data_IF_528747067031
#
_entry.id   IF_528747067031
#
_cell.length_a   1.000
_cell.length_b   1.000
_cell.length_c   1.000
_cell.angle_alpha   90.00
_cell.angle_beta   90.00
_cell.angle_gamma   90.00
#
_symmetry.space_group_name_H-M   'P 1'
#
loop_
_entity.id
_entity.type
_entity.pdbx_description
1 polymer ?
#
# COMPACT_ATOMS: atom_id res chain seq x y z
N UNK A 1 -2.10 -5.43 10.47
CA UNK A 1 -0.41 -6.66 9.59
C UNK A 1 0.85 -5.75 10.10
N UNK A 2 1.33 -4.78 9.79
CA UNK A 2 2.59 -4.38 9.78
C UNK A 2 3.33 -3.97 11.66
N UNK A 3 1.77 -4.26 12.02
CA UNK A 3 2.35 -3.64 13.69
C UNK A 3 3.45 -4.39 14.65
N UNK A 4 2.98 -5.87 14.50
CA UNK A 4 4.19 -6.86 15.19
C UNK A 4 5.37 -7.02 14.26
N UNK A 5 5.66 -6.54 13.79
CA UNK A 5 7.21 -6.83 12.58
C UNK A 5 7.95 -5.85 13.31
N UNK A 6 9.27 -6.37 13.11
CA UNK A 6 10.01 -5.25 13.61
C UNK A 6 10.59 -3.92 13.00
N UNK A 7 10.56 -3.01 13.40
CA UNK A 7 10.61 -1.82 12.31
C UNK A 7 12.28 -1.59 12.46
N UNK A 8 12.76 -2.01 11.29
CA UNK A 8 14.24 -1.84 10.77
C UNK A 8 14.56 0.01 10.54
N UNK A 9 13.53 0.91 9.79
CA UNK A 9 13.71 2.55 9.57
C UNK A 9 12.56 3.04 8.53
N UNK A 10 12.37 4.14 8.92
CA UNK A 10 11.29 4.89 7.99
C UNK A 10 12.03 6.10 7.06
N UNK A 11 11.97 6.23 6.52
CA UNK A 11 12.14 7.92 5.76
C UNK A 11 10.78 7.99 4.82
N UNK A 12 10.88 9.46 4.08
CA UNK A 12 9.49 9.64 3.69
C UNK A 12 9.66 10.91 2.18
N UNK A 13 9.59 9.98 1.54
CA UNK A 13 9.60 10.37 -0.41
C UNK A 13 8.86 11.91 -0.22
N UNK A 14 9.61 12.99 -0.28
CA UNK A 14 9.28 14.31 -1.08
C UNK A 14 8.89 15.03 -1.33
N UNK A 15 8.77 15.73 -2.50
CA UNK A 15 8.16 16.11 -3.65
C UNK A 15 7.43 15.80 -4.56
N UNK A 16 6.06 14.99 -4.11
CA UNK A 16 5.26 14.64 -4.81
C UNK A 16 4.54 15.34 -5.50
N UNK A 17 4.17 15.53 -6.30
CA UNK A 17 3.15 16.71 -7.22
C UNK A 17 2.14 16.34 -6.74
N UNK A 18 0.97 17.04 -6.06
CA UNK A 18 -0.62 16.88 -5.90
C UNK A 18 -1.38 16.27 -7.28
N UNK A 19 -1.36 14.76 -6.87
CA UNK A 19 -2.34 14.38 -7.76
C UNK A 19 -3.55 12.80 -7.23
N UNK A 20 -4.47 13.02 -8.09
CA UNK A 20 -5.47 12.16 -7.49
C UNK A 20 -5.00 10.77 -7.05
N UNK A 21 -5.05 10.23 -5.62
CA UNK A 21 -5.04 8.97 -5.60
C UNK A 21 -5.05 7.95 -6.25
N UNK A 22 -4.32 6.88 -6.43
CA UNK A 22 -3.80 6.06 -7.19
C UNK A 22 -3.45 6.34 -8.78
N UNK A 23 -2.83 7.46 -9.11
CA UNK A 23 -2.04 7.92 -9.94
C UNK A 23 -0.56 8.26 -10.10
N UNK A 24 0.23 8.80 -8.56
CA UNK A 24 1.66 8.95 -8.23
C UNK A 24 1.81 7.00 -8.62
N UNK A 25 2.90 6.94 -9.57
CA UNK A 25 3.44 5.59 -9.64
C UNK A 25 4.79 5.06 -8.77
N UNK A 26 4.92 4.89 -7.46
CA UNK A 26 6.20 5.04 -6.78
C UNK A 26 6.53 3.67 -7.02
N UNK A 27 8.18 3.21 -7.43
CA UNK A 27 8.85 2.45 -7.13
C UNK A 27 9.90 2.31 -6.14
N UNK A 28 9.61 0.78 -5.48
CA UNK A 28 10.34 0.77 -4.15
C UNK A 28 11.31 -0.64 -4.41
N UNK A 29 12.37 -0.60 -4.52
CA UNK A 29 13.87 -1.34 -4.81
C UNK A 29 14.41 -1.69 -3.11
N UNK A 30 14.60 -2.89 -2.61
CA UNK A 30 14.53 -3.57 -2.12
C UNK A 30 16.36 -4.06 -2.32
N UNK A 31 17.44 -3.61 -1.36
CA UNK A 31 19.02 -4.39 -1.80
C UNK A 31 19.50 -4.77 -0.86
N UNK A 32 20.10 -5.95 -0.46
CA UNK A 32 20.58 -6.34 0.63
C UNK A 32 22.09 -6.82 0.09
N UNK A 33 23.21 -6.24 0.90
CA UNK A 33 24.52 -6.01 0.34
C UNK A 33 25.04 -8.01 1.28
N UNK A 34 26.51 -7.69 0.71
CA UNK A 34 27.16 -9.10 1.64
C UNK A 34 27.09 -8.75 2.86
N UNK A 35 27.01 -7.72 3.31
CA UNK A 35 27.70 -7.61 4.65
C UNK A 35 25.84 -7.56 5.71
N UNK A 36 25.00 -7.48 4.99
CA UNK A 36 23.63 -7.75 5.28
C UNK A 36 23.49 -5.86 5.89
N UNK A 37 23.82 -4.84 5.28
CA UNK A 37 23.39 -4.03 4.77
C UNK A 37 22.00 -3.42 3.53
N UNK A 38 20.91 -2.76 4.34
CA UNK A 38 19.55 -3.12 3.70
C UNK A 38 19.55 -1.46 3.29
N UNK A 39 19.47 -1.53 1.33
CA UNK A 39 19.15 0.03 0.91
C UNK A 39 17.63 -0.35 0.55
N UNK A 40 17.24 0.96 0.41
CA UNK A 40 15.87 0.93 0.89
C UNK A 40 15.77 2.13 -0.20
N UNK A 41 15.75 2.05 -1.51
CA UNK A 41 14.99 3.30 -2.47
C UNK A 41 13.64 3.16 -3.19
N UNK A 42 12.97 4.70 -2.80
CA UNK A 42 11.40 4.97 -3.42
C UNK A 42 12.03 6.00 -4.58
N UNK A 43 11.40 5.65 -5.69
CA UNK A 43 11.72 6.67 -7.14
C UNK A 43 10.18 6.67 -7.39
N UNK A 44 9.66 7.75 -7.64
CA UNK A 44 8.44 8.73 -8.31
C UNK A 44 8.78 8.03 -9.89
N UNK A 45 7.81 7.28 -10.52
CA UNK A 45 8.72 7.28 -11.70
C UNK A 45 7.53 8.44 -12.96
N UNK A 46 7.24 9.10 -11.73
CA UNK A 46 6.14 10.46 -13.15
C UNK A 46 7.12 11.69 -13.02
N UNK A 47 8.09 11.79 -11.67
CA UNK A 47 8.75 13.04 -11.92
C UNK A 47 10.34 12.58 -12.09
N UNK A 48 10.52 11.07 -11.89
CA UNK A 48 12.57 10.71 -11.59
C UNK A 48 12.92 11.34 -10.00
N UNK A 49 11.87 11.48 -8.87
CA UNK A 49 12.28 12.01 -7.45
C UNK A 49 13.06 10.98 -6.76
N UNK A 50 14.08 10.91 -6.48
CA UNK A 50 14.07 9.31 -5.65
C UNK A 50 14.72 9.71 -4.20
N UNK A 51 14.26 9.00 -3.10
CA UNK A 51 15.15 8.75 -2.28
C UNK A 51 15.25 7.50 -1.73
N UNK A 52 16.38 7.97 -0.75
CA UNK A 52 16.87 6.07 -0.24
C UNK A 52 17.14 6.83 1.30
N UNK A 53 16.78 5.10 1.90
CA UNK A 53 17.99 4.79 2.94
C UNK A 53 18.73 3.48 3.40
N UNK A 54 19.65 3.52 4.18
CA UNK A 54 20.77 2.48 4.39
C UNK A 54 20.53 2.24 5.35
N UNK A 55 20.43 0.82 5.53
CA UNK A 55 19.92 0.56 7.21
C UNK A 55 21.16 -0.82 7.34
N UNK A 56 21.81 -0.81 8.63
CA UNK A 56 23.20 -1.34 8.97
C UNK A 56 22.64 -2.37 9.87
N UNK A 57 23.40 -3.12 9.77
CA UNK A 57 23.25 -4.68 10.61
C UNK A 57 23.60 -4.36 12.12
N UNK A 58 24.13 -2.87 12.96
CA UNK A 58 24.51 -2.92 14.24
C UNK A 58 23.46 -2.07 14.84
N UNK A 59 22.62 -1.93 14.11
CA UNK A 59 21.31 -1.02 15.11
C UNK A 59 20.03 -1.80 14.78
N UNK A 60 19.82 -1.84 15.90
CA UNK A 60 18.52 -2.75 16.44
C UNK A 60 18.59 -4.07 15.79
N UNK A 61 19.33 -5.03 15.69
CA UNK A 61 19.38 -6.75 15.84
C UNK A 61 18.40 -7.56 16.56
N UNK A 62 17.61 -8.03 16.17
CA UNK A 62 17.01 -9.27 17.31
C UNK A 62 17.75 -10.24 17.40
N UNK A 63 17.75 -10.58 18.63
CA UNK A 63 18.77 -12.09 19.43
C UNK A 63 18.25 -12.88 18.48
N UNK A 64 18.55 -14.26 18.19
CA UNK A 64 18.83 -15.39 18.00
C UNK A 64 17.63 -16.35 18.86
N UNK A 65 17.53 -16.02 19.85
CA UNK A 65 16.32 -16.39 21.11
C UNK A 65 14.64 -15.26 19.97
N UNK A 66 15.10 -14.12 20.31
CA UNK A 66 13.48 -13.35 19.48
C UNK A 66 13.25 -13.48 18.05
N UNK A 67 14.49 -14.14 17.21
CA UNK A 67 13.95 -14.32 15.71
C UNK A 67 13.13 -15.79 15.83
N UNK A 68 13.52 -16.90 17.35
CA UNK A 68 13.21 -17.79 17.21
C UNK A 68 11.50 -17.65 17.71
N UNK A 69 11.34 -17.03 18.89
CA UNK A 69 10.41 -16.48 19.21
C UNK A 69 9.03 -16.54 18.42
N UNK A 70 9.84 -14.95 17.41
CA UNK A 70 8.99 -13.90 16.38
C UNK A 70 8.55 -15.52 15.71
N UNK A 71 9.65 -16.16 15.07
CA UNK A 71 9.32 -17.41 14.01
C UNK A 71 7.67 -18.28 14.29
N UNK A 72 7.98 -18.98 15.70
CA UNK A 72 7.22 -19.25 16.73
C UNK A 72 5.73 -18.65 16.86
N UNK A 73 5.59 -17.56 17.03
CA UNK A 73 4.70 -16.93 16.70
C UNK A 73 3.75 -16.63 15.86
N UNK A 74 4.66 -16.20 14.66
CA UNK A 74 4.00 -16.48 13.76
C UNK A 74 3.74 -17.39 12.91
N UNK A 75 3.98 -18.75 13.02
CA UNK A 75 3.34 -20.23 12.79
C UNK A 75 2.02 -20.30 13.80
N UNK A 76 2.18 -19.64 14.87
CA UNK A 76 0.58 -20.39 15.57
C UNK A 76 -0.06 -19.45 15.37
N UNK A 77 -0.12 -18.53 15.16
CA UNK A 77 -1.02 -17.35 14.69
C UNK A 77 -1.54 -17.43 12.96
N UNK A 78 -0.15 -17.87 12.27
CA UNK A 78 -0.62 -18.19 11.04
C UNK A 78 -2.07 -18.39 10.29
N UNK A 79 -2.86 -19.33 11.13
CA UNK A 79 -4.30 -18.96 10.29
C UNK A 79 -5.31 -18.23 10.71
N UNK A 80 -4.96 -17.22 11.88
CA UNK A 80 -5.68 -15.66 12.14
C UNK A 80 -5.18 -14.61 11.17
N UNK A 81 -3.91 -14.73 11.36
CA UNK A 81 -3.03 -13.77 10.31
C UNK A 81 -3.73 -13.80 8.87
N UNK A 82 -3.95 -15.59 8.32
CA UNK A 82 -4.21 -15.30 7.19
C UNK A 82 -5.55 -14.82 6.83
N UNK A 83 -6.55 -14.60 7.83
CA UNK A 83 -7.97 -14.50 7.39
C UNK A 83 -8.25 -12.89 7.76
N UNK A 84 -6.90 -12.21 8.79
CA UNK A 84 -6.78 -10.60 8.63
C UNK A 84 -6.43 -10.45 7.45
N UNK A 85 -5.32 -11.07 6.97
CA UNK A 85 -5.06 -10.99 4.92
C UNK A 85 -5.65 -10.63 4.15
N UNK A 86 -6.72 -12.22 3.97
CA UNK A 86 -7.72 -12.24 3.14
C UNK A 86 -8.91 -10.93 3.36
N UNK A 87 -9.12 -11.00 4.38
CA UNK A 87 -10.14 -9.48 4.64
C UNK A 87 -8.98 -8.59 4.15
N UNK A 88 -8.35 -7.55 4.56
CA UNK A 88 -7.04 -6.50 4.26
C UNK A 88 -7.16 -6.43 2.57
N UNK A 89 -6.86 -7.87 2.28
CA UNK A 89 -6.46 -7.88 0.54
C UNK A 89 -7.60 -7.83 -0.09
N UNK A 90 -8.94 -8.19 0.41
CA UNK A 90 -10.06 -8.13 -0.23
C UNK A 90 -11.11 -6.58 -0.36
N UNK A 91 -10.43 -5.61 0.60
CA UNK A 91 -10.70 -4.90 1.23
C UNK A 91 -10.00 -3.85 0.21
N UNK A 92 -8.75 -4.08 0.05
CA UNK A 92 -7.99 -3.44 -0.55
C UNK A 92 -7.61 -3.41 -1.86
N UNK A 93 -8.41 -4.61 -3.08
CA UNK A 93 -8.95 -4.86 -3.99
C UNK A 93 -10.16 -4.09 -4.00
N UNK A 94 -10.63 -4.29 -3.55
CA UNK A 94 -12.49 -3.10 -3.56
C UNK A 94 -11.87 -1.86 -3.94
N UNK A 95 -11.04 -0.89 -2.53
CA UNK A 95 -10.67 0.75 -2.83
C UNK A 95 -9.85 0.80 -4.13
N UNK A 96 -9.10 0.05 -4.32
CA UNK A 96 -8.22 0.24 -5.62
C UNK A 96 -9.46 0.03 -6.96
N UNK A 97 -9.96 -0.81 -7.02
CA UNK A 97 -10.76 -0.64 -8.12
C UNK A 97 -11.77 0.47 -8.19
N UNK A 98 -12.76 0.81 -7.09
CA UNK A 98 -13.11 1.58 -7.15
C UNK A 98 -12.45 3.00 -7.51
N UNK A 99 -10.97 3.13 -6.98
CA UNK A 99 -10.52 4.57 -7.57
C UNK A 99 -10.25 4.51 -8.96
N UNK A 100 -9.76 3.27 -9.23
CA UNK A 100 -9.75 3.16 -10.74
C UNK A 100 -10.53 3.75 -11.41
N UNK A 101 -11.91 3.00 -11.37
CA UNK A 101 -13.35 3.46 -12.03
C UNK A 101 -13.54 4.75 -11.93
N UNK A 102 -13.19 5.05 -10.52
CA UNK A 102 -13.66 6.67 -10.65
C UNK A 102 -12.62 7.88 -11.30
N UNK A 103 -11.39 6.95 -11.52
CA UNK A 103 -10.15 7.59 -12.68
C UNK A 103 -10.42 7.58 -14.38
N UNK A 104 -10.91 6.23 -14.62
CA UNK A 104 -11.38 6.09 -15.58
C UNK A 104 -12.61 6.84 -16.12
N UNK A 105 -13.73 7.28 -15.56
CA UNK A 105 -15.10 7.48 -15.86
C UNK A 105 -14.70 9.52 -16.16
N UNK A 106 -13.68 9.48 -14.92
CA UNK A 106 -13.26 11.13 -15.31
C UNK A 106 -12.79 11.70 -16.24
N UNK A 107 -11.95 10.58 -16.86
CA UNK A 107 -11.13 10.84 -17.93
C UNK A 107 -12.04 10.86 -19.28
N UNK A 108 -12.02 12.14 -19.97
CA UNK A 108 -12.82 11.94 -20.99
C UNK A 108 -12.21 11.48 -22.36
N UNK A 109 -10.61 10.92 -22.52
CA UNK A 109 -10.25 9.93 -23.63
C UNK A 109 -10.14 8.94 -23.17
N UNK A 110 -11.05 8.34 -22.15
CA UNK A 110 -11.20 6.78 -21.68
C UNK A 110 -12.36 6.42 -21.97
N UNK A 111 -12.92 5.69 -20.72
CA UNK A 111 -13.90 5.03 -20.50
C UNK A 111 -15.50 6.68 -20.59
N UNK A 112 -14.62 7.99 -19.86
CA UNK A 112 -15.63 8.66 -19.35
C UNK A 112 -15.92 9.09 -20.70
N UNK A 113 -15.66 9.35 -21.85
CA UNK A 113 -15.85 9.98 -23.41
C UNK A 113 -16.98 9.19 -24.17
N UNK A 114 -17.24 7.43 -23.49
CA UNK A 114 -18.09 6.34 -24.52
C UNK A 114 -18.68 6.01 -23.57
N UNK A 115 -19.24 6.92 -22.33
CA UNK A 115 -20.26 6.65 -21.32
C UNK A 115 -21.49 8.24 -22.20
N UNK A 116 -22.76 7.85 -21.96
CA UNK A 116 -23.67 8.66 -21.70
C UNK A 116 -23.34 9.67 -20.06
N UNK A 117 -24.25 10.72 -20.09
CA UNK A 117 -24.23 11.50 -18.61
C UNK A 117 -25.07 10.43 -17.50
N UNK A 118 -26.09 9.78 -18.02
CA UNK A 118 -26.63 9.15 -17.01
C UNK A 118 -26.12 7.60 -16.81
N UNK A 119 -25.21 7.16 -17.40
CA UNK A 119 -24.66 5.98 -16.82
C UNK A 119 -23.33 6.62 -16.39
N UNK A 120 -22.67 7.19 -16.74
CA UNK A 120 -21.68 7.81 -15.83
C UNK A 120 -21.96 8.51 -14.37
N UNK A 121 -23.21 9.27 -14.30
CA UNK A 121 -23.87 9.45 -12.93
C UNK A 121 -24.03 8.14 -11.88
N UNK A 122 -24.41 7.39 -12.63
CA UNK A 122 -25.32 5.76 -11.99
C UNK A 122 -23.69 5.22 -11.57
N UNK A 123 -22.72 5.12 -12.39
CA UNK A 123 -21.13 4.94 -12.00
C UNK A 123 -20.07 5.40 -10.91
N UNK A 124 -20.22 7.05 -11.00
CA UNK A 124 -20.03 7.97 -9.81
C UNK A 124 -20.57 7.89 -8.98
N UNK A 125 -21.86 7.73 -8.55
CA UNK A 125 -22.51 7.49 -7.62
C UNK A 125 -22.28 6.14 -6.77
N UNK A 126 -22.49 4.91 -7.50
CA UNK A 126 -22.01 3.84 -6.78
C UNK A 126 -20.69 3.65 -6.23
N UNK A 127 -19.55 4.28 -7.15
CA UNK A 127 -18.59 4.02 -6.64
C UNK A 127 -18.29 5.33 -5.44
N UNK A 128 -18.81 6.37 -5.16
CA UNK A 128 -18.74 7.32 -4.44
C UNK A 128 -19.32 6.73 -2.93
N UNK A 129 -21.31 5.75 -2.99
CA UNK A 129 -21.25 4.81 -1.94
C UNK A 129 -20.30 3.57 -1.30
N UNK A 130 -19.67 3.13 -2.21
CA UNK A 130 -18.53 1.81 -2.41
C UNK A 130 -17.41 2.92 -1.36
N UNK A 131 -16.87 4.01 -1.39
CA UNK A 131 -15.92 4.48 -0.99
C UNK A 131 -16.24 5.03 0.52
N UNK A 132 -17.31 5.62 0.20
CA UNK A 132 -18.08 5.98 1.96
C UNK A 132 -18.51 5.13 2.71
N UNK A 133 -19.04 3.72 2.47
CA UNK A 133 -18.94 2.50 3.04
C UNK A 133 -17.55 2.03 3.28
N UNK A 134 -16.62 1.87 2.59
CA UNK A 134 -14.91 1.69 3.31
C UNK A 134 -14.62 2.35 3.90
N UNK A 135 -14.75 3.41 3.83
CA UNK A 135 -13.98 4.88 4.82
C UNK A 135 -15.26 5.09 6.37
N UNK A 136 -16.43 4.26 6.24
CA UNK A 136 -17.33 3.88 7.46
C UNK A 136 -16.52 2.59 8.34
N UNK A 137 -16.62 2.01 7.68
CA UNK A 137 -16.57 0.49 7.74
C UNK A 137 -14.80 0.23 7.92
N UNK A 138 -14.14 1.05 8.06
CA UNK A 138 -12.65 0.86 8.86
C UNK A 138 -12.56 -0.10 10.33
N UNK A 139 -12.90 -1.61 9.55
CA UNK A 139 -12.36 -2.40 10.40
C UNK A 139 -11.37 -2.13 10.92
N UNK A 140 -10.70 -1.56 12.07
CA UNK A 140 -9.42 -1.17 13.16
C UNK A 140 -8.30 -2.30 12.02
N UNK A 141 -7.38 -0.96 11.39
CA UNK A 141 -5.99 -1.86 11.15
C UNK A 141 -5.51 -1.71 12.39
N UNK A 142 -5.68 -2.94 12.79
CA UNK A 142 -4.38 -3.70 13.97
C UNK A 142 -2.86 -4.21 13.12
#
# INVERSE_FOLDING_TARGET
>A
MTKDNHILGKFDLTGIPPAPRGVPQIEVTFEIDVNGILHVTAEDKGTGHKNQITITNDQNRLSPEDIERMINDAEKFADEDKKVKEQVEARNEMEGYAYSLKNQIGDKEKLGGKLDDSDKKTIEEAVDEAIAWLDSNKVCTL
#
